data_IF_247446229488
#
_entry.id   IF_247446229488
#
_cell.length_a   1.000
_cell.length_b   1.000
_cell.length_c   1.000
_cell.angle_alpha   90.00
_cell.angle_beta   90.00
_cell.angle_gamma   90.00
#
_symmetry.space_group_name_H-M   'P 1'
#
loop_
_entity.id
_entity.type
_entity.pdbx_description
1 polymer ?
#
# COMPACT_ATOMS: atom_id res chain seq x y z
N UNK A 1 -8.03 -14.11 -24.67
CA UNK A 1 -8.00 -13.41 -23.19
C UNK A 1 -7.06 -12.45 -23.04
N UNK A 2 -6.87 -11.09 -22.47
CA UNK A 2 -6.15 -10.45 -22.39
C UNK A 2 -4.60 -10.49 -21.90
N UNK A 3 -3.72 -9.59 -22.36
CA UNK A 3 -2.65 -10.31 -22.43
C UNK A 3 -1.54 -9.12 -21.82
N UNK A 4 -1.02 -9.52 -20.88
CA UNK A 4 0.14 -8.24 -20.13
C UNK A 4 1.71 -8.34 -20.90
N UNK A 5 1.71 -6.59 -20.83
CA UNK A 5 3.11 -6.43 -21.37
C UNK A 5 3.41 -5.31 -20.62
N UNK A 6 4.79 -4.94 -20.38
CA UNK A 6 5.33 -3.70 -20.01
C UNK A 6 6.27 -3.07 -20.49
N UNK A 7 6.64 -3.66 -21.90
CA UNK A 7 7.78 -3.45 -23.17
C UNK A 7 6.99 -3.27 -24.53
N UNK A 8 5.59 -3.86 -24.38
CA UNK A 8 5.00 -3.72 -25.51
C UNK A 8 5.37 -4.92 -26.59
N UNK A 9 6.18 -5.86 -26.11
CA UNK A 9 6.83 -6.64 -27.10
C UNK A 9 6.76 -8.58 -26.33
N UNK A 10 7.00 -8.16 -25.10
CA UNK A 10 6.98 -9.41 -24.38
C UNK A 10 5.75 -9.66 -23.69
N UNK A 11 4.73 -10.81 -23.64
CA UNK A 11 3.30 -11.16 -23.03
C UNK A 11 3.07 -12.23 -21.82
N UNK A 12 2.55 -12.12 -21.10
CA UNK A 12 1.96 -12.75 -20.15
C UNK A 12 0.85 -13.20 -19.94
N UNK A 13 0.38 -13.89 -19.21
CA UNK A 13 -1.24 -14.67 -18.49
C UNK A 13 -1.40 -13.35 -17.57
N UNK A 14 -0.68 -12.87 -17.11
CA UNK A 14 -0.79 -12.19 -15.46
C UNK A 14 0.24 -10.90 -15.62
N UNK A 15 0.15 -9.87 -14.60
CA UNK A 15 0.65 -8.76 -14.45
C UNK A 15 2.44 -9.11 -13.76
N UNK A 16 1.83 -10.49 -12.78
CA UNK A 16 2.92 -10.70 -12.27
C UNK A 16 3.80 -11.79 -13.14
N UNK A 17 3.31 -12.63 -14.39
CA UNK A 17 4.11 -13.39 -14.92
C UNK A 17 4.89 -12.38 -15.81
N UNK A 18 4.64 -11.68 -16.30
CA UNK A 18 5.26 -10.27 -17.07
C UNK A 18 6.58 -9.74 -16.55
N UNK A 19 6.27 -9.71 -15.07
CA UNK A 19 7.51 -8.85 -14.13
C UNK A 19 8.20 -9.77 -13.81
N UNK A 20 7.90 -11.34 -13.56
CA UNK A 20 8.67 -12.22 -13.23
C UNK A 20 9.93 -12.97 -14.28
N UNK A 21 9.30 -12.87 -15.71
CA UNK A 21 9.74 -12.77 -16.95
C UNK A 21 10.97 -11.90 -16.73
N UNK A 22 10.37 -10.57 -16.77
CA UNK A 22 12.01 -9.56 -17.45
C UNK A 22 12.82 -9.49 -16.19
N UNK A 23 11.95 -10.08 -14.62
CA UNK A 23 13.60 -9.99 -13.74
C UNK A 23 14.43 -11.24 -13.75
N UNK A 24 13.37 -12.15 -14.27
CA UNK A 24 14.74 -13.93 -14.83
C UNK A 24 15.86 -13.79 -16.32
N UNK A 25 14.73 -13.20 -16.80
CA UNK A 25 15.82 -12.85 -18.31
C UNK A 25 16.14 -11.97 -18.74
N UNK A 26 16.50 -10.85 -17.44
CA UNK A 26 16.93 -9.78 -17.66
C UNK A 26 16.78 -8.79 -19.02
N UNK A 27 15.53 -8.82 -19.05
CA UNK A 27 14.75 -8.23 -20.24
C UNK A 27 14.70 -6.59 -19.90
N UNK A 28 15.26 -5.91 -20.83
CA UNK A 28 14.95 -4.38 -20.62
C UNK A 28 13.56 -3.85 -20.50
N UNK A 29 13.13 -2.91 -19.34
CA UNK A 29 11.55 -2.81 -19.56
C UNK A 29 11.21 -0.94 -20.59
N UNK A 30 12.20 -0.52 -20.58
CA UNK A 30 12.37 0.91 -21.25
C UNK A 30 13.92 1.49 -21.54
N UNK A 31 14.06 1.40 -22.76
CA UNK A 31 15.88 1.98 -22.84
C UNK A 31 16.37 0.82 -22.73
N UNK A 32 17.59 0.69 -21.51
CA UNK A 32 18.06 -0.19 -20.86
C UNK A 32 17.98 -0.40 -19.50
N UNK A 33 17.10 -0.01 -18.70
CA UNK A 33 16.45 0.04 -17.84
C UNK A 33 15.91 -1.68 -17.06
N UNK A 34 16.43 -2.28 -16.35
CA UNK A 34 16.32 -3.55 -16.00
C UNK A 34 16.03 -3.54 -14.63
N UNK A 35 15.05 -4.71 -14.32
CA UNK A 35 14.73 -5.21 -12.99
C UNK A 35 15.74 -5.90 -12.58
N UNK A 36 15.95 -4.90 -11.32
CA UNK A 36 17.05 -5.86 -10.22
C UNK A 36 17.01 -6.62 -8.37
N UNK A 37 15.75 -6.09 -8.06
CA UNK A 37 15.65 -6.39 -7.04
C UNK A 37 14.28 -5.95 -6.65
N UNK A 38 13.18 -7.07 -5.91
CA UNK A 38 11.92 -7.08 -5.57
C UNK A 38 12.06 -6.27 -4.31
N UNK A 39 11.27 -5.01 -3.92
CA UNK A 39 10.56 -4.58 -2.70
C UNK A 39 9.78 -5.22 -2.28
N UNK A 40 9.90 -5.80 -1.04
CA UNK A 40 8.27 -6.84 -0.40
C UNK A 40 7.82 -5.85 0.62
N UNK A 41 6.71 -6.17 0.57
CA UNK A 41 5.42 -5.43 1.73
C UNK A 41 6.27 -5.03 2.53
N UNK A 42 6.20 -4.16 3.38
CA UNK A 42 6.49 -4.04 4.76
C UNK A 42 5.75 -4.73 5.79
N UNK A 43 6.25 -4.65 6.92
CA UNK A 43 5.45 -5.26 8.21
C UNK A 43 3.61 -4.40 8.38
N UNK A 44 4.26 -2.86 8.29
CA UNK A 44 3.69 -1.78 8.31
C UNK A 44 2.58 -1.40 7.44
N UNK A 45 2.84 -2.37 6.49
CA UNK A 45 1.63 -2.01 5.38
C UNK A 45 0.25 -3.09 5.51
N UNK A 46 -0.52 -2.92 5.85
CA UNK A 46 -2.01 -3.68 5.68
C UNK A 46 -2.81 -3.59 4.78
N UNK A 47 -2.83 -5.17 4.41
CA UNK A 47 -4.37 -5.04 3.12
C UNK A 47 -5.72 -4.97 4.11
N UNK A 48 -6.31 -4.20 3.33
CA UNK A 48 -7.84 -4.20 3.39
C UNK A 48 -8.97 -5.06 4.73
N UNK A 49 -8.59 -6.47 4.40
CA UNK A 49 -9.27 -7.74 4.66
C UNK A 49 -9.07 -8.03 6.32
N UNK A 50 -7.34 -6.96 6.50
CA UNK A 50 -7.09 -7.45 7.91
C UNK A 50 -7.73 -6.23 8.82
N UNK A 51 -8.06 -5.12 8.38
CA UNK A 51 -9.20 -4.10 9.49
C UNK A 51 -10.76 -4.41 9.10
N UNK A 52 -11.28 -3.45 10.25
CA UNK A 52 -12.83 -3.82 10.33
C UNK A 52 -12.94 -2.59 10.79
N UNK A 53 -13.66 -1.79 10.06
CA UNK A 53 -14.46 -0.46 10.79
C UNK A 53 -15.65 -0.63 11.33
N UNK A 54 -15.88 -0.13 12.66
CA UNK A 54 -17.29 -0.68 13.41
C UNK A 54 -18.11 0.75 13.81
N UNK A 55 -17.22 2.05 14.32
CA UNK A 55 -18.00 2.91 14.41
C UNK A 55 -16.97 4.45 14.19
N UNK A 56 -17.66 5.52 13.75
CA UNK A 56 -17.47 6.84 14.03
C UNK A 56 -17.04 7.41 15.99
N UNK A 57 -15.46 7.66 15.85
CA UNK A 57 -15.33 7.97 16.93
C UNK A 57 -15.03 9.32 16.73
N UNK A 58 -14.65 10.18 15.98
CA UNK A 58 -14.77 11.58 15.48
C UNK A 58 -14.25 11.90 14.15
N UNK A 59 -13.97 13.39 14.26
CA UNK A 59 -13.55 13.87 12.98
C UNK A 59 -12.91 15.24 13.40
N UNK A 60 -11.80 15.76 12.79
CA UNK A 60 -10.48 16.34 12.39
C UNK A 60 -10.32 17.10 11.17
N UNK A 61 -8.69 17.69 11.43
CA UNK A 61 -8.45 18.78 10.00
C UNK A 61 -7.94 17.67 9.16
N UNK A 62 -7.44 16.01 9.14
CA UNK A 62 -7.19 15.11 8.79
C UNK A 62 -7.99 14.22 8.25
N UNK A 63 -9.30 14.67 8.36
CA UNK A 63 -10.29 13.45 8.08
C UNK A 63 -11.32 12.27 9.41
N UNK A 64 -11.72 11.62 9.41
CA UNK A 64 -12.54 10.79 10.37
C UNK A 64 -11.53 9.62 11.02
N UNK A 65 -11.93 9.55 12.39
CA UNK A 65 -11.10 8.60 13.16
C UNK A 65 -12.69 7.76 13.02
N UNK A 66 -12.31 6.21 13.38
CA UNK A 66 -12.92 5.03 13.57
C UNK A 66 -12.65 4.13 14.20
N UNK A 67 -13.40 3.62 15.64
CA UNK A 67 -13.27 2.50 16.30
C UNK A 67 -12.80 1.35 14.95
N UNK A 68 -12.41 0.45 15.15
CA UNK A 68 -12.12 -0.73 14.41
C UNK A 68 -11.36 -1.82 15.13
N UNK A 69 -11.22 -3.28 14.51
CA UNK A 69 -10.23 -4.28 14.49
C UNK A 69 -9.17 -4.41 13.79
N UNK A 70 -8.15 -5.32 14.19
CA UNK A 70 -6.92 -5.66 13.47
C UNK A 70 -6.85 -6.70 13.61
N UNK A 71 -6.69 -7.52 12.50
CA UNK A 71 -6.36 -8.82 12.80
C UNK A 71 -4.77 -9.24 12.20
N UNK A 72 -4.47 -9.58 13.49
CA UNK A 72 -2.89 -9.59 13.49
C UNK A 72 -2.62 -10.83 13.89
N UNK A 73 -2.12 -11.94 12.44
CA UNK A 73 -1.97 -13.32 12.62
C UNK A 73 -2.94 -13.86 13.49
N UNK A 74 -3.22 -14.70 14.56
CA UNK A 74 -4.44 -15.21 15.08
C UNK A 74 -4.86 -14.20 16.19
N UNK A 75 -4.72 -12.93 16.68
CA UNK A 75 -4.96 -11.98 17.52
C UNK A 75 -5.74 -11.01 16.79
N UNK A 76 -6.95 -10.27 17.35
CA UNK A 76 -7.70 -9.44 17.03
C UNK A 76 -7.21 -8.03 17.86
N UNK A 77 -7.29 -7.08 17.34
CA UNK A 77 -6.32 -5.90 18.07
C UNK A 77 -7.60 -4.54 17.99
N UNK A 78 -7.83 -3.79 18.94
CA UNK A 78 -8.69 -3.10 18.70
C UNK A 78 -8.52 -1.61 18.23
N UNK A 79 -8.63 -0.89 17.53
CA UNK A 79 -7.35 -0.31 17.05
C UNK A 79 -8.38 1.23 16.48
N UNK A 80 -7.86 2.61 16.54
CA UNK A 80 -8.31 3.47 16.27
C UNK A 80 -7.66 3.68 14.20
N UNK A 81 -8.61 4.08 13.62
CA UNK A 81 -8.50 4.28 11.88
C UNK A 81 -8.87 5.11 11.35
N UNK A 82 -7.76 6.33 10.83
CA UNK A 82 -7.71 7.15 10.64
C UNK A 82 -7.90 7.05 9.08
N UNK A 83 -9.23 7.78 8.50
CA UNK A 83 -9.61 7.56 6.73
C UNK A 83 -9.48 9.09 6.61
N UNK A 84 -9.02 9.12 5.71
CA UNK A 84 -9.16 10.45 4.64
C UNK A 84 -9.75 9.85 3.24
N UNK A 85 -10.52 10.85 2.32
CA UNK A 85 -11.22 10.68 1.42
C UNK A 85 -10.17 11.20 0.22
N UNK A 86 -9.97 10.61 -0.27
CA UNK A 86 -9.05 11.17 -1.27
C UNK A 86 -9.19 12.47 -2.64
N UNK A 87 -9.49 13.69 -2.77
CA UNK A 87 -9.96 14.37 -3.54
C UNK A 87 -8.46 15.51 -4.02
N UNK A 88 -8.56 15.83 -5.58
CA UNK A 88 -7.52 16.48 -5.91
C UNK A 88 -7.38 17.66 -4.85
N UNK A 89 -8.46 18.25 -4.37
CA UNK A 89 -8.08 19.32 -3.40
C UNK A 89 -7.15 18.82 -2.10
N UNK A 90 -7.47 17.74 -1.71
CA UNK A 90 -7.01 17.67 -0.53
C UNK A 90 -5.59 16.57 -0.79
N UNK A 91 -4.70 16.89 -1.80
CA UNK A 91 -3.62 15.68 -1.81
C UNK A 91 -2.19 16.19 -1.26
N UNK A 92 -2.38 17.71 -0.30
CA UNK A 92 -1.33 17.92 0.08
C UNK A 92 -1.13 17.07 1.57
N UNK A 93 -2.44 17.25 1.89
CA UNK A 93 -3.04 16.77 3.24
C UNK A 93 -2.79 15.11 3.58
N UNK A 94 -2.91 14.34 2.15
CA UNK A 94 -2.85 12.79 1.80
C UNK A 94 -1.04 12.97 2.49
N UNK A 95 -0.34 13.92 1.65
CA UNK A 95 1.35 14.02 2.26
C UNK A 95 1.46 14.04 3.47
N UNK A 96 0.77 14.74 4.04
CA UNK A 96 0.90 15.08 5.86
C UNK A 96 0.69 13.92 6.72
N UNK A 97 -0.75 12.97 6.24
CA UNK A 97 -0.92 11.84 6.96
C UNK A 97 0.47 11.00 7.03
N UNK A 98 1.07 10.76 5.32
CA UNK A 98 2.05 9.99 5.32
C UNK A 98 3.30 10.46 5.91
N UNK A 99 3.85 11.19 6.37
CA UNK A 99 4.66 12.13 6.93
C UNK A 99 4.30 11.35 8.72
N UNK A 100 2.94 11.69 9.16
CA UNK A 100 2.46 11.70 10.21
C UNK A 100 3.01 10.01 10.40
N UNK A 101 2.54 9.20 9.53
CA UNK A 101 2.86 7.50 9.48
C UNK A 101 4.32 7.29 9.64
N UNK A 102 4.83 7.80 8.52
CA UNK A 102 5.78 7.90 8.55
C UNK A 102 6.99 7.64 10.09
N UNK A 103 7.01 9.19 10.95
CA UNK A 103 7.22 9.51 11.94
C UNK A 103 6.59 9.01 12.88
N UNK A 104 5.52 8.41 13.19
CA UNK A 104 5.27 7.50 14.45
C UNK A 104 5.87 6.18 14.64
N UNK A 105 6.22 5.40 13.33
CA UNK A 105 6.97 4.17 13.37
C UNK A 105 8.31 4.57 13.50
N UNK A 106 9.12 5.54 13.48
CA UNK A 106 10.16 5.73 14.26
C UNK A 106 9.91 5.66 15.88
N UNK A 107 8.87 5.60 16.67
CA UNK A 107 8.42 6.66 18.15
C UNK A 107 8.53 4.76 19.02
N UNK A 108 9.39 4.42 19.87
CA UNK A 108 8.54 2.98 20.97
C UNK A 108 8.62 4.30 22.25
N UNK A 109 7.71 4.66 22.66
CA UNK A 109 7.88 5.17 24.66
C UNK A 109 7.13 4.45 24.96
N UNK A 110 7.54 4.17 25.80
CA UNK A 110 7.09 3.10 27.49
C UNK A 110 6.00 4.03 28.05
#
# INVERSE_FOLDING_TARGET
>A
MPFFTIDGVNKASSAIAIVQKHYAERIPIAGQAMLMRPIPKQAWELSKDKITMVSKLGEGAFGEVWKGTLRHFTTTLPVAIKVTKVKEENRAMMLEMHKEGRLLRQYKHL
#
